data_IF_492630546765
#
_entry.id   IF_492630546765
#
_cell.length_a   1.000
_cell.length_b   1.000
_cell.length_c   1.000
_cell.angle_alpha   90.00
_cell.angle_beta   90.00
_cell.angle_gamma   90.00
#
_symmetry.space_group_name_H-M   'P 1'
#
loop_
_entity.id
_entity.type
_entity.pdbx_description
1 polymer ?
#
# COMPACT_ATOMS: atom_id res chain seq x y z
N UNK A 1 16.08 13.99 -6.92
CA UNK A 1 15.62 12.64 -6.82
C UNK A 1 15.31 11.71 -7.78
N UNK A 2 13.75 12.23 -8.15
CA UNK A 2 13.16 12.31 -9.63
C UNK A 2 14.14 11.45 -10.67
N UNK A 3 15.32 11.73 -10.96
CA UNK A 3 16.31 11.13 -11.91
C UNK A 3 16.65 9.85 -11.18
N UNK A 4 17.16 10.13 -10.31
CA UNK A 4 17.52 8.58 -9.59
C UNK A 4 16.30 7.43 -9.39
N UNK A 5 14.94 7.61 -8.97
CA UNK A 5 14.36 7.18 -9.02
C UNK A 5 14.03 6.34 -11.01
N UNK A 6 14.21 7.22 -11.97
CA UNK A 6 14.51 6.73 -13.22
C UNK A 6 15.68 6.18 -13.65
N UNK A 7 16.72 6.05 -12.85
CA UNK A 7 18.06 5.52 -13.26
C UNK A 7 18.03 4.15 -12.50
N UNK A 8 17.26 3.96 -11.09
CA UNK A 8 16.41 2.87 -10.96
C UNK A 8 15.70 1.73 -11.89
N UNK A 9 14.63 2.45 -12.16
CA UNK A 9 14.08 1.82 -13.28
C UNK A 9 14.66 1.10 -14.29
N UNK A 10 15.64 2.31 -15.06
CA UNK A 10 16.34 1.67 -16.24
C UNK A 10 17.43 0.64 -15.83
N UNK A 11 17.52 0.19 -14.37
CA UNK A 11 18.53 -0.12 -13.71
C UNK A 11 17.79 -1.78 -13.67
N UNK A 12 16.48 -1.66 -12.74
CA UNK A 12 15.67 -3.34 -13.15
C UNK A 12 15.57 -3.34 -14.51
N UNK A 13 15.33 -2.66 -15.37
CA UNK A 13 14.75 -3.16 -17.10
C UNK A 13 16.23 -4.13 -17.56
N UNK A 14 17.45 -3.09 -17.44
CA UNK A 14 18.53 -3.92 -18.01
C UNK A 14 18.54 -5.24 -17.02
N UNK A 15 18.58 -5.84 -15.77
CA UNK A 15 18.97 -6.35 -14.98
C UNK A 15 18.02 -7.70 -15.19
N UNK A 16 16.74 -7.73 -15.82
CA UNK A 16 15.59 -8.59 -15.95
C UNK A 16 15.99 -9.80 -16.58
N UNK A 17 16.96 -9.72 -18.04
CA UNK A 17 17.27 -10.69 -18.80
C UNK A 17 18.59 -11.47 -17.58
N UNK A 18 18.97 -11.26 -17.31
CA UNK A 18 20.60 -11.18 -16.23
C UNK A 18 20.34 -12.55 -15.80
N UNK A 19 21.78 -13.25 -15.75
CA UNK A 19 21.66 -14.55 -14.79
C UNK A 19 21.26 -14.68 -13.10
N UNK A 20 21.56 -13.68 -12.81
CA UNK A 20 21.88 -13.14 -11.38
C UNK A 20 20.27 -11.72 -11.35
N UNK A 21 19.35 -11.51 -12.20
CA UNK A 21 18.57 -10.64 -11.96
C UNK A 21 17.91 -10.65 -10.34
N UNK A 22 17.66 -11.48 -9.77
CA UNK A 22 17.01 -11.66 -8.49
C UNK A 22 17.74 -10.23 -7.51
N UNK A 23 19.13 -10.85 -7.67
CA UNK A 23 20.02 -9.97 -6.66
C UNK A 23 20.19 -8.65 -7.29
N UNK A 24 20.39 -8.14 -8.32
CA UNK A 24 20.28 -7.10 -9.11
C UNK A 24 19.27 -6.21 -9.05
N UNK A 25 18.13 -6.66 -9.35
CA UNK A 25 16.57 -6.00 -9.53
C UNK A 25 16.09 -5.58 -8.39
N UNK A 26 16.45 -6.49 -6.57
CA UNK A 26 16.40 -6.47 -5.17
C UNK A 26 17.06 -4.89 -5.15
N UNK A 27 18.39 -5.29 -5.52
CA UNK A 27 18.98 -4.02 -5.16
C UNK A 27 18.88 -2.41 -5.60
N UNK A 28 18.08 -2.53 -7.45
CA UNK A 28 18.09 -1.18 -7.50
C UNK A 28 16.32 -0.76 -6.93
N UNK A 29 15.35 -2.01 -6.77
CA UNK A 29 14.50 -1.46 -5.79
C UNK A 29 14.56 -1.12 -4.46
N UNK A 30 15.61 -1.28 -3.59
CA UNK A 30 16.04 -0.62 -2.66
C UNK A 30 16.60 0.90 -2.67
N UNK A 31 17.18 0.83 -3.84
CA UNK A 31 17.26 2.14 -4.64
C UNK A 31 16.48 3.37 -4.96
N UNK A 32 15.17 2.34 -5.38
CA UNK A 32 14.41 3.05 -5.70
C UNK A 32 13.45 3.59 -4.82
N UNK A 33 13.09 2.63 -3.53
CA UNK A 33 12.69 2.92 -2.21
C UNK A 33 13.39 4.04 -1.81
N UNK A 34 14.34 4.30 -1.23
CA UNK A 34 15.36 4.95 -0.45
C UNK A 34 14.71 6.27 -1.38
N UNK A 35 14.73 6.08 -2.59
CA UNK A 35 14.98 7.89 -3.25
C UNK A 35 13.69 8.44 -3.20
N UNK A 36 12.88 7.25 -3.70
CA UNK A 36 11.11 7.42 -3.32
C UNK A 36 10.60 7.83 -2.12
N UNK A 37 11.07 7.47 -0.97
CA UNK A 37 10.90 8.16 0.32
C UNK A 37 11.43 9.27 0.54
N UNK A 38 12.85 9.69 0.43
CA UNK A 38 13.19 10.67 0.25
C UNK A 38 12.17 11.71 -0.72
N UNK A 39 12.09 11.76 -2.02
CA UNK A 39 11.61 12.33 -2.67
C UNK A 39 10.33 12.99 -2.33
N UNK A 40 8.87 11.76 -1.92
CA UNK A 40 7.83 12.30 -1.36
C UNK A 40 7.98 13.84 0.00
N UNK A 41 8.95 12.91 0.83
CA UNK A 41 9.12 13.74 1.95
C UNK A 41 9.61 15.82 1.48
N UNK A 42 10.56 15.50 0.41
CA UNK A 42 10.98 16.48 -0.39
C UNK A 42 9.63 17.71 -1.09
N UNK A 43 8.77 16.63 -1.83
CA UNK A 43 7.36 17.21 -2.44
C UNK A 43 6.72 17.45 -1.54
N UNK A 44 6.52 16.97 -0.78
CA UNK A 44 5.07 17.23 0.08
C UNK A 44 5.83 19.08 1.12
N UNK A 45 7.41 18.79 1.75
CA UNK A 45 7.79 20.03 1.64
C UNK A 45 7.92 21.76 0.60
N UNK A 46 7.99 20.91 -0.60
CA UNK A 46 7.53 22.03 -1.73
C UNK A 46 6.54 22.82 -1.73
N UNK A 47 5.38 21.73 -1.60
CA UNK A 47 4.08 22.26 -1.66
C UNK A 47 3.91 22.96 -0.62
N UNK A 48 4.47 22.86 0.52
CA UNK A 48 3.90 23.73 1.83
C UNK A 48 4.64 25.14 1.76
N UNK A 49 5.61 25.12 1.10
CA UNK A 49 6.57 26.23 0.90
C UNK A 49 6.29 26.77 -0.58
N UNK A 50 5.86 26.23 -1.46
CA UNK A 50 5.36 27.26 -2.80
C UNK A 50 3.81 27.50 -2.98
N UNK A 51 2.88 26.86 -1.83
CA UNK A 51 1.49 27.43 -2.01
C UNK A 51 0.91 27.93 -0.93
N UNK A 52 0.16 29.28 -1.05
CA UNK A 52 -0.68 29.62 0.23
C UNK A 52 -1.41 28.90 1.00
N UNK A 53 -2.08 29.34 1.89
CA UNK A 53 -2.76 28.13 2.80
C UNK A 53 -4.01 28.40 2.57
N UNK A 54 -5.08 29.05 1.57
CA UNK A 54 -6.36 28.87 0.64
C UNK A 54 -6.18 28.08 -0.29
N UNK A 55 -5.09 28.21 -0.95
CA UNK A 55 -4.30 27.41 -2.09
C UNK A 55 -4.26 25.67 -1.60
N UNK A 56 -3.49 25.63 -0.87
CA UNK A 56 -3.05 24.44 0.01
C UNK A 56 -4.17 23.67 -0.06
N UNK A 57 -5.73 24.09 0.90
CA UNK A 57 -6.58 23.86 0.68
C UNK A 57 -7.51 23.37 -0.53
N UNK A 58 -7.27 24.12 -1.66
CA UNK A 58 -8.06 23.38 -2.79
C UNK A 58 -6.95 22.49 -3.63
N UNK A 59 -5.30 22.57 -3.67
CA UNK A 59 -4.95 21.28 -4.49
C UNK A 59 -4.61 20.11 -3.65
N UNK A 60 -4.80 19.95 -1.99
CA UNK A 60 -4.71 18.61 -1.27
C UNK A 60 -5.76 18.26 -2.26
N UNK A 61 -7.25 18.21 -2.66
CA UNK A 61 -7.89 17.22 -2.98
C UNK A 61 -7.27 16.97 -4.51
N UNK A 62 -7.00 17.83 -5.48
CA UNK A 62 -6.02 17.21 -6.67
C UNK A 62 -5.05 16.51 -6.12
N UNK A 63 -3.99 16.63 -5.56
CA UNK A 63 -2.99 15.88 -5.15
C UNK A 63 -3.22 14.20 -4.59
N UNK A 64 -4.27 14.38 -3.72
CA UNK A 64 -5.03 12.98 -3.44
C UNK A 64 -5.63 12.02 -4.70
N UNK A 65 -6.31 13.21 -5.54
CA UNK A 65 -6.60 12.49 -6.38
C UNK A 65 -5.63 11.60 -8.27
N UNK A 66 -4.41 12.82 -7.94
CA UNK A 66 -3.34 12.11 -8.48
C UNK A 66 -2.98 10.90 -8.19
N UNK A 67 -2.95 10.82 -6.69
CA UNK A 67 -2.69 9.28 -6.05
C UNK A 67 -2.89 8.30 -6.44
N UNK A 68 -4.32 8.61 -6.50
CA UNK A 68 -5.43 7.23 -6.94
C UNK A 68 -4.46 6.87 -8.29
N UNK A 69 -4.93 8.43 -9.00
CA UNK A 69 -4.66 7.58 -10.67
C UNK A 69 -3.23 7.21 -10.90
N UNK A 70 -2.13 7.40 -10.39
CA UNK A 70 -0.93 6.90 -9.85
C UNK A 70 -1.00 5.45 -9.63
N UNK A 71 -1.46 5.02 -8.71
CA UNK A 71 -1.81 3.77 -7.91
C UNK A 71 -2.50 2.71 -8.86
N UNK A 72 -3.65 3.46 -9.96
CA UNK A 72 -3.85 2.91 -10.98
C UNK A 72 -3.24 2.45 -12.31
N UNK A 73 -2.60 3.51 -12.77
CA UNK A 73 -1.53 3.13 -13.34
C UNK A 73 -0.54 2.22 -13.31
N UNK A 74 -0.31 2.47 -12.01
CA UNK A 74 1.10 1.58 -11.84
C UNK A 74 0.92 -0.17 -11.78
N UNK A 75 -0.38 -0.07 -11.27
CA UNK A 75 -0.54 -1.49 -10.42
C UNK A 75 -1.85 -2.22 -11.63
N UNK A 76 -2.49 -1.20 -12.18
CA UNK A 76 -2.84 -1.32 -13.45
C UNK A 76 -3.17 -1.50 -14.73
N UNK A 77 -2.69 -0.76 -14.98
CA UNK A 77 -1.88 -0.30 -16.77
C UNK A 77 -0.98 -0.49 -17.07
N UNK A 78 0.44 -0.16 -16.30
CA UNK A 78 1.17 -1.06 -16.41
C UNK A 78 1.17 -2.42 -16.63
N UNK A 79 0.36 -3.17 -15.69
CA UNK A 79 0.61 -4.24 -15.56
C UNK A 79 -0.08 -5.23 -16.71
N UNK A 80 -1.19 -4.54 -17.34
CA UNK A 80 -1.84 -4.55 -18.45
C UNK A 80 -0.95 -4.67 -19.40
N UNK A 81 -0.42 -3.71 -19.65
CA UNK A 81 0.94 -3.27 -20.26
C UNK A 81 1.80 -4.36 -20.95
N UNK A 82 1.90 -4.76 -19.57
CA UNK A 82 3.00 -5.84 -19.44
C UNK A 82 2.65 -6.86 -20.27
N UNK A 83 1.94 -7.76 -19.50
CA UNK A 83 0.89 -8.67 -19.53
C UNK A 83 0.60 -8.62 -21.71
N UNK A 84 0.58 -7.57 -22.05
CA UNK A 84 -0.46 -8.04 -23.56
C UNK A 84 0.69 -7.57 -24.50
N UNK A 85 2.05 -7.39 -23.29
CA UNK A 85 3.80 -7.21 -24.30
C UNK A 85 4.14 -8.62 -24.38
N UNK A 86 4.03 -9.35 -23.12
CA UNK A 86 4.41 -10.78 -22.85
C UNK A 86 3.23 -11.83 -24.21
N UNK A 87 2.23 -11.36 -24.14
CA UNK A 87 0.77 -12.26 -25.04
C UNK A 87 1.60 -11.86 -26.58
N UNK A 88 2.46 -10.59 -27.27
CA UNK A 88 2.94 -10.38 -28.34
C UNK A 88 1.38 -9.39 -28.97
N UNK A 89 0.61 -8.92 -28.31
CA UNK A 89 -0.62 -8.34 -28.93
C UNK A 89 -0.37 -7.09 -29.17
N UNK A 90 0.76 -6.11 -28.56
CA UNK A 90 1.89 -4.77 -29.26
C UNK A 90 2.57 -5.13 -29.70
N UNK A 91 3.59 -5.90 -29.40
CA UNK A 91 4.74 -6.28 -30.49
C UNK A 91 4.97 -7.78 -30.78
N UNK A 92 4.56 -8.27 -31.67
CA UNK A 92 4.68 -9.56 -31.71
C UNK A 92 5.83 -10.28 -31.70
N UNK A 93 7.08 -9.22 -31.86
CA UNK A 93 8.66 -9.73 -30.99
C UNK A 93 8.92 -10.42 -30.03
N UNK A 94 7.77 -9.95 -28.81
CA UNK A 94 7.83 -10.42 -27.16
C UNK A 94 6.84 -11.35 -27.27
N UNK A 95 6.16 -12.11 -27.68
CA UNK A 95 5.57 -13.05 -27.60
C UNK A 95 6.10 -13.85 -26.99
N UNK A 96 5.74 -14.44 -25.67
CA UNK A 96 6.60 -15.34 -24.67
C UNK A 96 7.70 -15.38 -24.28
N UNK A 97 8.47 -14.11 -24.52
CA UNK A 97 8.94 -13.61 -23.68
C UNK A 97 9.34 -12.23 -22.55
N UNK A 98 8.99 -13.36 -21.49
CA UNK A 98 8.55 -12.37 -20.06
C UNK A 98 9.61 -12.07 -19.70
N UNK A 99 10.94 -12.17 -19.59
CA UNK A 99 12.01 -10.93 -19.24
C UNK A 99 12.16 -9.42 -19.97
N UNK A 100 11.99 -10.10 -21.45
CA UNK A 100 12.02 -8.52 -22.65
C UNK A 100 10.25 -7.89 -21.93
N UNK A 101 9.23 -8.31 -22.22
CA UNK A 101 7.93 -7.76 -21.86
C UNK A 101 8.31 -6.85 -20.49
N UNK A 102 8.32 -7.39 -19.71
CA UNK A 102 8.93 -6.30 -18.35
C UNK A 102 9.95 -5.87 -18.60
N UNK A 103 10.96 -5.89 -18.70
CA UNK A 103 12.06 -5.10 -19.42
C UNK A 103 11.78 -3.79 -20.11
N UNK A 104 10.30 -3.68 -20.62
CA UNK A 104 10.51 -2.46 -21.79
C UNK A 104 9.04 -2.29 -21.39
N UNK A 105 8.62 -2.34 -19.82
CA UNK A 105 7.92 -1.71 -19.19
C UNK A 105 8.34 -1.18 -18.16
N UNK A 106 9.58 -1.71 -18.22
CA UNK A 106 10.53 -0.69 -16.76
C UNK A 106 10.96 0.00 -17.48
N UNK A 107 11.72 -0.02 -18.70
CA UNK A 107 12.09 1.19 -19.73
C UNK A 107 10.88 2.80 -19.95
N UNK A 108 9.43 1.77 -20.21
CA UNK A 108 8.50 2.99 -20.15
C UNK A 108 8.68 3.35 -19.23
N UNK A 109 8.58 3.24 -17.83
CA UNK A 109 8.43 3.83 -16.25
C UNK A 109 9.39 4.89 -16.50
N UNK A 110 11.02 4.34 -16.82
CA UNK A 110 12.32 4.92 -16.20
C UNK A 110 11.90 6.34 -17.22
N UNK A 111 11.48 6.26 -18.93
CA UNK A 111 11.80 7.30 -19.56
C UNK A 111 10.12 8.62 -19.00
N UNK A 112 9.04 7.96 -18.47
CA UNK A 112 8.39 8.37 -18.04
C UNK A 112 9.02 9.92 -16.96
N UNK A 113 9.10 8.60 -15.83
CA UNK A 113 9.99 9.38 -15.00
C UNK A 113 11.18 9.72 -15.16
N UNK A 114 12.19 10.14 -16.13
CA UNK A 114 13.20 11.50 -16.43
C UNK A 114 12.64 12.16 -17.22
N UNK A 115 11.24 12.04 -18.19
CA UNK A 115 10.69 13.10 -18.74
C UNK A 115 9.91 14.22 -17.72
N UNK A 116 9.17 13.42 -16.74
CA UNK A 116 8.80 14.25 -15.09
C UNK A 116 9.45 15.27 -14.47
N UNK A 117 10.85 14.28 -14.40
CA UNK A 117 12.17 14.82 -13.85
C UNK A 117 12.62 16.15 -14.50
N UNK A 118 12.37 15.93 -15.81
CA UNK A 118 13.07 17.31 -16.76
C UNK A 118 12.02 18.42 -16.60
N UNK A 119 10.79 17.94 -16.98
CA UNK A 119 9.93 18.68 -16.89
C UNK A 119 9.67 19.65 -15.35
N UNK A 120 9.92 19.29 -14.35
CA UNK A 120 9.58 19.65 -13.14
C UNK A 120 10.99 20.58 -12.74
N UNK A 121 11.98 20.19 -13.33
CA UNK A 121 13.35 20.79 -13.41
C UNK A 121 13.27 22.46 -13.98
N UNK A 122 12.01 22.40 -15.16
CA UNK A 122 12.26 23.20 -16.01
C UNK A 122 11.02 24.32 -15.82
N UNK A 123 10.18 23.48 -15.07
CA UNK A 123 8.51 24.33 -14.85
C UNK A 123 8.28 25.13 -13.19
N UNK A 124 9.00 24.05 -11.99
CA UNK A 124 8.24 24.30 -11.38
C UNK A 124 9.30 25.62 -10.59
N UNK A 125 8.37 26.80 -9.68
CA UNK A 125 9.17 27.76 -9.43
C UNK A 125 10.25 27.35 -8.08
N UNK A 126 10.76 27.97 -7.37
CA UNK A 126 12.10 28.06 -6.84
C UNK A 126 11.57 29.21 -5.61
N UNK A 127 10.93 28.69 -4.50
CA UNK A 127 10.43 29.26 -3.74
C UNK A 127 11.42 29.88 -2.74
N UNK A 128 11.17 31.30 -2.83
CA UNK A 128 11.92 32.31 -1.93
C UNK A 128 12.36 32.08 -0.85
N UNK A 129 10.62 31.33 -0.06
CA UNK A 129 11.00 30.57 1.69
C UNK A 129 12.12 29.22 1.40
N UNK A 130 12.57 28.61 0.83
CA UNK A 130 13.27 27.75 0.76
C UNK A 130 15.17 28.15 1.01
N UNK A 131 15.13 28.56 2.45
CA UNK A 131 16.29 28.91 2.45
C UNK A 131 17.06 27.44 3.49
N UNK A 132 18.53 27.42 3.35
CA UNK A 132 19.04 26.57 4.40
C UNK A 132 18.76 26.76 5.76
N UNK A 133 18.48 26.75 7.11
CA UNK A 133 18.34 26.90 8.39
C UNK A 133 19.51 26.07 8.91
N UNK A 134 20.51 27.62 9.20
CA UNK A 134 22.21 27.52 9.58
C UNK A 134 22.28 27.36 11.08
N UNK A 135 21.39 26.91 11.74
CA UNK A 135 21.23 26.74 13.38
C UNK A 135 20.82 25.32 13.92
N UNK A 136 20.73 23.87 13.05
CA UNK A 136 20.59 23.00 13.81
C UNK A 136 21.61 21.87 13.76
N UNK A 137 22.29 21.86 15.08
CA UNK A 137 22.98 21.15 15.42
C UNK A 137 22.95 19.37 15.41
N UNK A 138 23.24 18.85 14.96
CA UNK A 138 22.93 16.95 14.82
C UNK A 138 22.69 16.52 16.15
N UNK A 139 23.52 17.03 17.41
CA UNK A 139 23.37 16.52 18.08
C UNK A 139 21.60 16.61 18.81
N UNK A 140 21.41 18.28 18.70
CA UNK A 140 20.33 18.67 19.25
C UNK A 140 19.10 17.57 18.68
N UNK A 141 19.00 17.30 16.93
CA UNK A 141 18.15 16.93 16.46
C UNK A 141 17.91 15.26 17.24
N UNK A 142 18.87 14.54 17.37
CA UNK A 142 18.49 13.37 17.64
C UNK A 142 18.40 13.12 19.32
N UNK A 143 18.78 14.20 20.47
CA UNK A 143 17.87 14.33 21.77
C UNK A 143 16.65 14.22 21.50
N UNK A 144 15.98 15.24 20.53
CA UNK A 144 14.94 15.66 20.48
C UNK A 144 14.17 14.51 19.96
N UNK A 145 14.75 13.72 19.02
CA UNK A 145 14.13 12.73 18.18
C UNK A 145 13.92 11.68 19.40
N UNK A 146 14.77 11.28 19.96
CA UNK A 146 14.73 10.09 21.09
C UNK A 146 13.46 10.43 22.39
N UNK A 147 13.60 11.75 22.86
CA UNK A 147 12.71 12.12 23.52
C UNK A 147 11.49 11.55 23.08
N UNK A 148 11.23 12.41 21.81
CA UNK A 148 9.75 12.31 21.23
C UNK A 148 9.25 10.56 20.77
N UNK A 149 10.34 9.93 20.80
CA UNK A 149 10.07 8.62 20.47
C UNK A 149 9.88 7.62 21.51
N UNK A 150 11.22 8.24 22.68
CA UNK A 150 10.23 7.83 24.18
C UNK A 150 9.00 8.13 24.78
N UNK A 151 8.65 8.96 24.44
CA UNK A 151 7.33 9.32 25.39
C UNK A 151 6.35 8.94 24.30
N UNK A 152 6.19 8.22 23.38
CA UNK A 152 5.04 7.06 22.34
C UNK A 152 4.70 6.17 23.30
N UNK A 153 5.92 5.45 24.14
CA UNK A 153 5.98 4.33 24.68
C UNK A 153 5.54 4.42 25.98
N UNK A 154 5.11 6.15 26.17
CA UNK A 154 4.80 5.83 27.51
C UNK A 154 2.88 5.99 27.44
N UNK A 155 2.45 5.72 26.74
CA UNK A 155 1.32 6.06 26.31
C UNK A 155 0.23 4.96 26.81
N UNK A 156 -0.64 5.17 27.63
CA UNK A 156 -1.09 4.33 28.53
C UNK A 156 -2.05 3.19 27.77
N UNK A 157 -2.39 2.31 28.20
CA UNK A 157 -2.26 0.95 27.31
C UNK A 157 -1.43 0.48 26.02
N UNK A 158 -0.22 0.96 26.17
CA UNK A 158 1.00 0.43 25.26
C UNK A 158 0.71 -1.04 25.00
N UNK A 159 0.44 -2.12 25.50
CA UNK A 159 -0.11 -3.77 25.01
C UNK A 159 -1.16 -3.46 24.25
N UNK A 160 -2.26 -3.31 24.30
CA UNK A 160 -3.23 -3.42 23.74
C UNK A 160 -2.93 -2.11 21.85
N UNK A 161 -2.29 -1.24 22.01
CA UNK A 161 -1.95 -0.39 21.01
C UNK A 161 -1.25 -1.23 20.22
N UNK A 162 -0.25 -1.84 20.52
CA UNK A 162 0.91 -2.60 19.42
C UNK A 162 0.02 -3.91 19.04
N UNK A 163 -1.10 -4.49 20.26
CA UNK A 163 -1.66 -6.00 20.04
C UNK A 163 -2.53 -5.22 18.35
N UNK A 164 -3.34 -3.89 18.62
CA UNK A 164 -4.32 -3.92 17.80
C UNK A 164 -3.16 -3.43 16.32
N UNK A 165 -1.88 -2.59 16.30
CA UNK A 165 -1.52 -1.72 15.01
C UNK A 165 -1.07 -3.40 14.46
N UNK A 166 -0.48 -4.28 15.33
CA UNK A 166 0.15 -5.31 14.78
C UNK A 166 -0.78 -6.49 14.23
N UNK A 167 -1.69 -6.80 14.83
CA UNK A 167 -2.80 -7.72 14.30
C UNK A 167 -4.12 -7.58 13.48
N UNK A 168 -4.42 -6.27 13.84
CA UNK A 168 -5.26 -5.83 12.75
C UNK A 168 -5.32 -6.25 11.23
N UNK A 169 -4.37 -6.03 10.58
CA UNK A 169 -3.49 -6.39 9.45
C UNK A 169 -3.38 -7.45 9.07
N UNK A 170 -3.30 -8.50 9.98
CA UNK A 170 -2.09 -9.94 9.93
C UNK A 170 -2.46 -10.87 9.05
N UNK A 171 -4.03 -11.20 8.89
CA UNK A 171 -4.03 -12.01 7.70
C UNK A 171 -3.87 -10.75 6.33
N UNK A 172 -4.97 -10.19 5.79
CA UNK A 172 -4.58 -8.88 4.69
C UNK A 172 -3.21 -8.87 4.35
N UNK A 173 -1.99 -8.87 5.71
CA UNK A 173 -0.71 -8.51 4.97
C UNK A 173 0.38 -9.64 4.12
N UNK A 174 -0.75 -11.02 4.52
CA UNK A 174 0.11 -11.96 4.04
C UNK A 174 -1.06 -12.76 2.41
N UNK A 175 -1.74 -12.45 2.65
CA UNK A 175 -3.25 -12.51 1.53
C UNK A 175 -2.57 -11.66 0.49
N UNK A 176 -2.56 -10.55 0.47
CA UNK A 176 -1.56 -9.54 -0.43
C UNK A 176 -0.91 -9.42 -1.55
N UNK A 177 0.57 -10.49 -0.48
CA UNK A 177 1.72 -11.25 -0.95
C UNK A 177 1.98 -12.01 -1.75
N UNK A 178 0.56 -13.36 -1.77
CA UNK A 178 0.28 -14.36 -2.19
C UNK A 178 -0.85 -14.13 -3.02
N UNK A 179 -2.01 -12.94 -3.31
CA UNK A 179 -3.10 -12.73 -3.74
C UNK A 179 -2.62 -12.23 -5.66
N UNK A 180 -1.14 -11.84 -5.73
CA UNK A 180 -1.08 -11.67 -7.28
C UNK A 180 -0.56 -13.34 -7.74
N UNK A 181 0.40 -14.19 -7.26
CA UNK A 181 0.95 -15.47 -7.35
C UNK A 181 -0.14 -16.28 -7.93
N UNK A 182 -1.41 -16.53 -6.88
CA UNK A 182 -2.17 -17.13 -7.01
C UNK A 182 -3.01 -16.93 -8.17
N UNK A 183 -3.59 -15.98 -8.48
CA UNK A 183 -4.00 -15.72 -9.76
C UNK A 183 -3.62 -15.70 -10.76
N UNK A 184 -2.26 -15.88 -11.23
CA UNK A 184 -1.28 -16.33 -12.18
C UNK A 184 -0.94 -17.62 -12.17
N UNK A 185 -0.58 -18.14 -10.92
CA UNK A 185 -0.20 -19.57 -10.85
C UNK A 185 -1.23 -20.74 -11.96
N UNK A 186 -0.47 -21.84 -12.43
CA UNK A 186 -1.47 -22.86 -12.81
C UNK A 186 -2.40 -23.72 -11.97
N UNK A 187 -3.42 -24.61 -12.69
CA UNK A 187 -4.32 -24.50 -11.61
C UNK A 187 -3.63 -26.16 -11.07
N UNK A 188 -2.76 -26.88 -11.94
CA UNK A 188 -2.24 -27.73 -11.11
C UNK A 188 -1.17 -27.58 -10.11
N UNK A 189 -1.14 -26.22 -9.64
CA UNK A 189 -0.62 -25.55 -8.25
C UNK A 189 -1.48 -24.89 -7.27
N UNK A 190 -2.69 -25.26 -7.92
CA UNK A 190 -3.32 -24.45 -7.30
C UNK A 190 -4.15 -23.14 -7.19
N UNK A 191 -3.34 -22.58 -8.61
CA UNK A 191 -3.36 -20.84 -9.21
C UNK A 191 -4.59 -20.98 -9.97
N UNK A 192 -5.02 -19.99 -10.66
CA UNK A 192 -6.26 -19.49 -11.73
C UNK A 192 -6.31 -19.32 -12.85
N UNK A 193 -4.79 -19.53 -13.29
CA UNK A 193 -4.11 -18.96 -14.64
C UNK A 193 -4.47 -17.89 -15.68
N UNK A 194 -4.46 -16.67 -14.54
CA UNK A 194 -5.28 -15.86 -15.16
C UNK A 194 -3.78 -15.17 -16.15
N UNK A 195 -4.32 -14.98 -17.12
CA UNK A 195 -3.73 -13.78 -18.00
C UNK A 195 -2.81 -12.68 -16.99
N UNK A 196 -1.52 -12.20 -16.90
CA UNK A 196 -1.11 -11.35 -16.79
C UNK A 196 -1.97 -9.70 -16.88
N UNK A 197 -2.44 -9.02 -17.85
CA UNK A 197 -3.01 -8.36 -18.09
C UNK A 197 -4.31 -8.59 -17.42
N UNK A 198 -5.43 -9.67 -17.71
CA UNK A 198 -6.25 -9.60 -17.12
C UNK A 198 -5.85 -9.50 -15.25
N UNK A 199 -4.86 -10.39 -14.15
CA UNK A 199 -4.43 -9.40 -13.25
C UNK A 199 -4.47 -7.69 -13.01
N UNK A 200 -3.81 -7.59 -13.75
CA UNK A 200 -3.71 -6.05 -13.85
C UNK A 200 -5.13 -5.43 -14.33
N UNK A 201 -5.87 -6.05 -15.17
CA UNK A 201 -7.51 -5.24 -14.65
C UNK A 201 -8.11 -5.68 -13.75
N UNK A 202 -8.36 -7.00 -12.67
CA UNK A 202 -8.93 -7.48 -11.84
C UNK A 202 -8.18 -6.43 -10.60
N UNK A 203 -7.09 -6.64 -10.39
CA UNK A 203 -6.29 -6.40 -9.52
C UNK A 203 -6.07 -5.29 -9.07
N UNK A 204 -5.20 -4.55 -10.30
CA UNK A 204 -4.84 -2.83 -10.58
C UNK A 204 -5.75 -1.89 -10.63
N UNK A 205 -6.61 -2.20 -11.44
CA UNK A 205 -7.90 -1.59 -11.83
C UNK A 205 -9.09 -1.52 -11.13
N UNK A 206 -9.53 -2.66 -11.27
CA UNK A 206 -10.78 -2.46 -10.50
C UNK A 206 -10.80 -2.99 -8.92
N UNK A 207 -10.03 -3.84 -8.58
CA UNK A 207 -9.78 -4.26 -7.08
C UNK A 207 -8.98 -2.42 -6.38
N UNK A 208 -8.43 -1.78 -6.91
CA UNK A 208 -7.74 -0.51 -6.92
C UNK A 208 -9.47 1.01 -6.43
N UNK A 209 -10.54 0.70 -7.54
CA UNK A 209 -11.33 1.80 -7.71
C UNK A 209 -12.04 0.93 -6.20
N UNK A 210 -12.55 -0.07 -6.16
CA UNK A 210 -13.15 -0.80 -5.25
C UNK A 210 -12.17 -0.24 -4.06
N UNK A 211 -10.91 -0.28 -3.40
CA UNK A 211 -10.52 0.07 -2.18
C UNK A 211 -10.96 1.28 -2.06
N UNK A 212 -10.54 1.84 -3.22
CA UNK A 212 -10.92 3.77 -2.91
C UNK A 212 -12.50 4.21 -2.42
N UNK A 213 -13.07 3.34 -3.39
CA UNK A 213 -14.58 3.46 -2.88
C UNK A 213 -15.01 2.70 -1.37
N UNK A 214 -14.41 1.98 -0.56
CA UNK A 214 -14.28 1.01 0.61
C UNK A 214 -14.06 2.40 1.35
N UNK A 215 -12.74 2.95 1.32
CA UNK A 215 -12.29 3.92 1.99
C UNK A 215 -13.22 5.59 2.28
N UNK A 216 -13.65 5.90 1.11
CA UNK A 216 -14.66 6.76 0.88
C UNK A 216 -16.27 6.63 2.17
N UNK A 217 -16.28 5.39 1.49
CA UNK A 217 -17.51 4.75 2.33
C UNK A 217 -17.16 4.85 3.88
N UNK A 218 -15.96 4.44 4.47
CA UNK A 218 -15.50 4.23 5.64
C UNK A 218 -15.36 5.46 6.21
N UNK A 219 -14.78 6.68 5.76
CA UNK A 219 -14.87 8.08 5.91
C UNK A 219 -16.07 8.43 6.51
N UNK A 220 -17.21 8.31 5.67
CA UNK A 220 -18.39 8.78 5.54
C UNK A 220 -19.49 8.21 6.67
N UNK A 221 -19.64 7.24 6.88
CA UNK A 221 -19.66 6.17 8.27
C UNK A 221 -19.21 6.63 9.44
N UNK A 222 -17.91 7.18 9.47
CA UNK A 222 -17.58 7.24 10.65
C UNK A 222 -17.78 8.16 11.12
N UNK A 223 -17.53 9.63 10.09
CA UNK A 223 -18.03 10.81 10.04
C UNK A 223 -19.64 11.03 11.22
N UNK A 224 -20.19 10.32 10.49
CA UNK A 224 -22.02 10.16 10.95
C UNK A 224 -21.97 9.37 12.14
N UNK A 225 -21.36 8.32 12.86
CA UNK A 225 -21.40 6.99 13.68
C UNK A 225 -20.69 7.02 14.31
N UNK A 226 -19.34 7.62 14.44
CA UNK A 226 -18.05 7.86 15.23
C UNK A 226 -17.66 6.46 15.25
N UNK A 227 -15.94 6.55 15.33
CA UNK A 227 -15.24 5.00 15.20
C UNK A 227 -15.59 4.05 16.24
N UNK A 228 -16.38 4.45 17.46
CA UNK A 228 -16.56 3.33 18.13
C UNK A 228 -18.00 1.82 17.86
N UNK A 229 -18.62 3.17 17.23
CA UNK A 229 -19.64 2.16 16.40
C UNK A 229 -19.32 1.10 15.07
N UNK A 230 -18.30 1.52 14.37
CA UNK A 230 -17.60 1.05 13.01
C UNK A 230 -16.51 0.42 13.31
N UNK A 231 -16.12 0.43 14.50
CA UNK A 231 -14.74 -0.30 14.59
C UNK A 231 -14.61 -1.94 13.87
N UNK A 232 -15.76 -2.33 14.72
CA UNK A 232 -16.12 -4.15 14.50
C UNK A 232 -16.65 -4.26 13.31
N UNK A 233 -17.54 -3.60 13.04
CA UNK A 233 -18.28 -4.02 11.11
C UNK A 233 -17.10 -3.34 10.27
N UNK A 234 -16.12 -2.56 10.57
CA UNK A 234 -14.90 -2.40 9.79
C UNK A 234 -13.76 -3.50 9.82
N UNK A 235 -13.49 -3.92 11.23
CA UNK A 235 -12.54 -5.10 11.22
C UNK A 235 -13.62 -6.20 10.66
N UNK A 236 -14.45 -6.57 10.81
CA UNK A 236 -15.25 -7.72 10.11
C UNK A 236 -15.09 -7.57 8.47
N UNK A 237 -15.20 -6.26 8.06
CA UNK A 237 -15.80 -5.92 5.99
C UNK A 237 -14.23 -6.36 5.96
N UNK A 238 -12.75 -6.22 6.63
CA UNK A 238 -11.45 -5.99 6.22
C UNK A 238 -11.16 -7.62 6.24
N UNK A 239 -11.75 -8.56 6.75
CA UNK A 239 -11.19 -9.88 7.48
C UNK A 239 -12.09 -10.73 6.68
N UNK A 240 -13.34 -10.78 6.79
CA UNK A 240 -14.79 -11.54 5.79
C UNK A 240 -14.25 -11.93 4.94
N UNK A 241 -14.04 -11.45 3.54
CA UNK A 241 -13.86 -11.24 2.20
C UNK A 241 -12.38 -12.05 1.77
N UNK A 242 -11.49 -12.39 3.18
CA UNK A 242 -10.92 -13.15 2.80
C UNK A 242 -10.94 -14.67 2.10
N UNK A 243 -12.61 -15.38 3.01
CA UNK A 243 -12.90 -16.60 2.64
C UNK A 243 -13.53 -16.36 1.32
N UNK A 244 -13.28 -15.53 0.31
CA UNK A 244 -13.37 -15.53 -0.94
C UNK A 244 -12.58 -15.79 -1.54
N UNK A 245 -10.83 -15.57 -0.95
CA UNK A 245 -10.12 -16.53 -1.68
C UNK A 245 -9.84 -17.59 -1.33
N UNK A 246 -10.13 -18.66 -0.05
CA UNK A 246 -10.76 -20.03 0.16
C UNK A 246 -11.32 -20.61 -0.97
N UNK A 247 -12.58 -20.01 -0.88
CA UNK A 247 -13.55 -20.01 -2.06
C UNK A 247 -13.10 -20.15 -3.53
N UNK A 248 -12.18 -19.65 -3.66
CA UNK A 248 -11.84 -19.31 -5.48
C UNK A 248 -10.41 -20.56 -5.48
N UNK A 249 -9.48 -20.83 -4.35
CA UNK A 249 -8.47 -21.86 -4.35
C UNK A 249 -9.23 -22.91 -4.13
N UNK A 250 -10.20 -23.34 -3.36
CA UNK A 250 -11.11 -24.75 -3.33
C UNK A 250 -12.04 -24.94 -5.03
N UNK A 251 -12.59 -23.75 -5.32
CA UNK A 251 -13.28 -24.56 -6.51
C UNK A 251 -12.42 -24.69 -7.88
N UNK A 252 -11.37 -23.20 -7.76
CA UNK A 252 -11.07 -22.54 -9.33
C UNK A 252 -11.46 -22.23 -9.90
N UNK A 253 -12.58 -21.25 -9.87
CA UNK A 253 -14.19 -21.10 -10.79
C UNK A 253 -13.04 -20.59 -12.10
N UNK A 254 -13.76 -20.96 -13.06
CA UNK A 254 -13.33 -20.13 -14.42
C UNK A 254 -13.82 -19.44 -14.70
N UNK A 255 -14.86 -18.70 -14.30
CA UNK A 255 -15.70 -17.45 -14.93
C UNK A 255 -15.26 -16.33 -14.08
N UNK A 256 -14.80 -15.02 -15.04
CA UNK A 256 -13.60 -14.32 -14.35
C UNK A 256 -14.43 -13.31 -14.02
N UNK A 257 -15.52 -13.21 -14.18
CA UNK A 257 -16.99 -12.57 -13.37
C UNK A 257 -16.82 -12.70 -11.41
N UNK A 258 -16.65 -14.20 -11.47
CA UNK A 258 -16.56 -14.61 -9.84
C UNK A 258 -15.36 -14.21 -9.71
N UNK A 259 -14.40 -14.31 -10.29
CA UNK A 259 -13.55 -14.21 -9.90
C UNK A 259 -12.98 -12.25 -9.36
N UNK A 260 -13.28 -11.64 -10.76
CA UNK A 260 -13.53 -9.91 -10.43
C UNK A 260 -14.40 -9.13 -9.15
N UNK A 261 -16.02 -9.91 -8.78
CA UNK A 261 -16.78 -9.78 -7.89
C UNK A 261 -16.12 -9.72 -6.78
N UNK A 262 -15.43 -10.97 -6.52
CA UNK A 262 -14.41 -11.74 -5.01
C UNK A 262 -13.53 -10.98 -4.69
N UNK A 263 -12.72 -10.22 -5.90
CA UNK A 263 -11.20 -9.44 -5.74
C UNK A 263 -11.94 -8.05 -5.38
N UNK A 264 -13.16 -7.41 -5.93
CA UNK A 264 -13.64 -6.33 -5.58
C UNK A 264 -14.49 -6.18 -4.25
N UNK A 265 -14.83 -7.08 -3.81
CA UNK A 265 -15.50 -7.26 -2.52
C UNK A 265 -14.42 -7.01 -1.37
N UNK A 266 -13.66 -7.87 -1.61
CA UNK A 266 -12.12 -7.99 -0.46
C UNK A 266 -11.70 -6.37 -0.76
N UNK A 267 -11.21 -6.15 -1.72
CA UNK A 267 -10.34 -4.47 -1.87
C UNK A 267 -11.77 -3.54 -1.38
N UNK A 268 -13.12 -3.75 -1.65
CA UNK A 268 -13.79 -2.76 -0.49
C UNK A 268 -14.05 -2.83 0.23
N UNK A 269 -13.74 -4.18 1.20
CA UNK A 269 -13.80 -4.82 2.69
C UNK A 269 -12.46 -3.90 3.03
N UNK A 270 -11.33 -4.39 2.56
CA UNK A 270 -10.18 -3.47 3.09
C UNK A 270 -10.13 -1.93 3.02
N UNK A 271 -10.05 -1.44 2.03
CA UNK A 271 -10.93 -0.02 1.89
C UNK A 271 -11.41 1.07 3.35
N UNK A 272 -12.90 0.10 3.24
CA UNK A 272 -13.37 0.44 4.47
C UNK A 272 -13.23 0.53 5.53
N UNK A 273 -12.69 -0.71 6.18
CA UNK A 273 -11.68 -1.08 7.34
C UNK A 273 -10.30 -0.53 7.34
N UNK A 274 -9.71 0.02 6.34
CA UNK A 274 -8.55 0.58 6.92
C UNK A 274 -8.76 2.28 6.87
N UNK A 275 -9.76 2.70 6.97
CA UNK A 275 -10.34 3.88 7.40
C UNK A 275 -9.83 3.71 9.27
N UNK A 276 -10.72 2.72 9.42
CA UNK A 276 -10.62 2.26 11.19
C UNK A 276 -9.24 2.60 11.84
N UNK A 277 -8.59 1.61 10.79
CA UNK A 277 -6.95 2.01 11.09
C UNK A 277 -6.40 3.36 11.26
N UNK A 278 -6.43 3.74 10.62
CA UNK A 278 -6.14 5.65 10.40
C UNK A 278 -6.23 6.65 11.36
N UNK A 279 -7.78 6.37 11.58
CA UNK A 279 -8.35 6.98 12.74
C UNK A 279 -7.83 6.27 13.99
N UNK A 280 -7.53 5.11 14.49
CA UNK A 280 -7.30 4.52 15.82
C UNK A 280 -5.87 5.01 15.66
N UNK A 281 -4.82 5.39 14.62
CA UNK A 281 -3.14 5.56 14.56
C UNK A 281 -3.83 7.07 14.94
N UNK A 282 -4.49 8.23 14.47
CA UNK A 282 -4.82 9.20 15.23
C UNK A 282 -5.36 9.62 16.63
N UNK A 283 -6.28 8.44 16.92
CA UNK A 283 -6.72 8.42 17.93
C UNK A 283 -5.41 8.31 18.98
N UNK A 284 -4.81 7.27 18.90
CA UNK A 284 -3.48 7.14 19.18
C UNK A 284 -2.38 8.26 19.39
N UNK A 285 -2.12 8.84 18.80
CA UNK A 285 -1.45 10.02 17.99
C UNK A 285 -1.34 10.90 19.06
N UNK A 286 -2.33 11.28 19.75
CA UNK A 286 -3.10 13.23 20.09
C UNK A 286 -2.36 13.20 21.21
N UNK A 287 -2.02 14.12 21.66
CA UNK A 287 -1.33 14.80 22.37
C UNK A 287 -0.71 15.58 22.04
N UNK A 288 0.75 16.07 22.82
CA UNK A 288 1.88 17.18 22.36
C UNK A 288 2.71 16.86 21.21
N UNK A 289 2.63 15.30 21.21
CA UNK A 289 3.51 15.25 19.96
C UNK A 289 2.84 14.59 18.38
N UNK A 290 1.72 14.70 18.09
CA UNK A 290 0.62 13.99 17.50
C UNK A 290 1.49 13.66 15.88
N UNK A 291 2.24 14.53 15.69
CA UNK A 291 2.87 14.58 14.51
C UNK A 291 3.94 13.67 13.99
N UNK A 292 4.66 13.70 15.31
CA UNK A 292 5.34 12.55 15.49
C UNK A 292 4.71 11.07 16.21
N UNK A 293 4.14 11.09 16.85
CA UNK A 293 3.33 9.65 17.78
C UNK A 293 3.03 9.09 16.19
N UNK A 294 2.11 9.69 15.45
CA UNK A 294 1.51 9.05 14.33
C UNK A 294 2.67 8.41 13.09
N UNK A 295 3.32 9.45 13.07
CA UNK A 295 4.78 8.65 11.99
C UNK A 295 5.60 7.44 12.74
N UNK A 296 5.11 7.20 14.17
CA UNK A 296 5.72 6.06 14.64
C UNK A 296 4.77 5.19 15.02
N UNK A 297 3.19 5.32 14.85
CA UNK A 297 2.73 4.50 14.99
C UNK A 297 2.34 3.85 13.30
N UNK A 298 2.43 4.33 11.96
CA UNK A 298 2.59 4.20 10.94
C UNK A 298 3.61 3.60 10.41
N UNK A 299 4.83 3.66 11.14
CA UNK A 299 6.45 2.64 10.88
C UNK A 299 5.40 1.35 11.69
N UNK A 300 5.37 1.44 13.02
CA UNK A 300 4.93 -0.34 13.39
C UNK A 300 3.70 -0.70 12.45
N UNK A 301 2.98 -0.13 12.04
CA UNK A 301 1.86 -0.37 11.02
C UNK A 301 2.42 -1.14 9.85
N UNK A 302 3.77 -0.60 9.49
CA UNK A 302 4.52 -0.90 8.43
C UNK A 302 5.27 -2.47 8.98
N UNK A 303 6.09 -2.20 9.85
CA UNK A 303 6.83 -3.43 10.30
C UNK A 303 5.31 -4.67 10.51
N UNK A 304 4.32 -4.03 11.29
CA UNK A 304 3.19 -5.20 11.46
C UNK A 304 2.54 -6.07 9.60
N UNK A 305 3.30 -5.12 8.87
CA UNK A 305 2.59 -6.25 7.62
C UNK A 305 3.69 -6.82 6.53
N UNK A 306 5.03 -6.31 7.05
CA UNK A 306 6.29 -6.45 6.16
C UNK A 306 6.84 -7.73 6.59
N UNK A 307 6.83 -7.98 8.08
CA UNK A 307 7.30 -8.76 8.45
C UNK A 307 6.26 -10.61 8.03
N UNK A 308 4.87 -11.04 8.79
CA UNK A 308 4.14 -11.94 7.92
C UNK A 308 4.30 -11.97 6.20
N UNK A 309 4.12 -10.33 5.57
CA UNK A 309 4.26 -10.95 3.99
C UNK A 309 5.98 -11.21 3.72
N UNK A 310 6.68 -11.02 4.52
CA UNK A 310 7.88 -11.96 4.85
C UNK A 310 7.87 -13.62 4.60
N UNK A 311 6.79 -13.99 5.19
CA UNK A 311 6.76 -15.47 5.56
C UNK A 311 5.92 -15.42 4.70
N UNK A 312 4.91 -14.92 3.94
CA UNK A 312 3.68 -15.60 3.73
C UNK A 312 4.28 -16.39 2.58
N UNK A 313 5.04 -16.36 1.59
CA UNK A 313 5.80 -16.77 0.53
C UNK A 313 6.18 -18.49 0.78
N UNK A 314 6.97 -18.44 2.10
CA UNK A 314 7.54 -19.73 2.68
C UNK A 314 6.67 -20.70 2.96
N UNK A 315 5.54 -19.95 3.63
CA UNK A 315 3.76 -20.86 4.74
C UNK A 315 3.22 -21.34 3.28
N UNK A 316 3.22 -20.25 2.09
CA UNK A 316 1.88 -20.93 1.40
C UNK A 316 3.12 -21.95 0.50
N UNK A 317 4.07 -22.15 0.11
CA UNK A 317 4.83 -23.07 -0.53
C UNK A 317 4.96 -24.29 0.35
N UNK A 318 4.55 -24.20 1.72
CA UNK A 318 4.49 -25.58 2.60
C UNK A 318 3.40 -25.86 3.02
N UNK A 319 1.99 -25.28 2.72
CA UNK A 319 0.94 -25.89 2.87
C UNK A 319 0.13 -25.97 1.88
N UNK A 320 0.52 -25.36 0.66
CA UNK A 320 -0.33 -24.95 -1.00
C UNK A 320 -1.37 -23.75 -0.95
N UNK A 321 -2.32 -23.18 -1.46
CA UNK A 321 -3.12 -22.06 -1.56
C UNK A 321 -4.40 -22.08 -0.86
N UNK A 322 -4.88 -23.80 -0.61
CA UNK A 322 -6.17 -23.58 0.04
C UNK A 322 -6.48 -23.55 1.52
N UNK A 323 -4.91 -24.39 2.04
CA UNK A 323 -4.58 -24.30 3.03
C UNK A 323 -4.39 -23.23 3.78
N UNK A 324 -3.50 -22.12 2.79
CA UNK A 324 -3.13 -21.10 3.59
C UNK A 324 -3.81 -20.26 3.48
N UNK A 325 -4.67 -19.88 3.01
CA UNK A 325 -6.19 -18.60 2.93
C UNK A 325 -6.65 -19.14 4.06
N UNK A 326 -7.28 -20.73 4.46
CA UNK A 326 -7.49 -20.81 5.56
C UNK A 326 -6.51 -20.60 6.84
N UNK A 327 -5.04 -20.24 7.01
CA UNK A 327 -4.51 -20.23 7.54
C UNK A 327 -4.69 -18.10 7.91
N UNK A 328 -4.82 -17.58 6.62
CA UNK A 328 -5.08 -16.24 7.08
C UNK A 328 -6.31 -15.89 7.30
N UNK A 329 -7.17 -16.59 7.20
CA UNK A 329 -8.31 -16.58 7.62
C UNK A 329 -8.37 -16.76 9.26
N UNK A 330 -7.65 -17.92 9.95
CA UNK A 330 -7.25 -17.93 11.12
C UNK A 330 -6.28 -16.60 11.91
N UNK A 331 -5.57 -16.14 11.21
CA UNK A 331 -4.84 -14.93 11.59
C UNK A 331 -5.36 -13.83 11.15
N UNK A 332 -6.83 -13.36 11.12
CA UNK A 332 -7.42 -12.51 11.31
C UNK A 332 -8.03 -12.38 12.72
N UNK A 333 -8.54 -13.43 13.52
CA UNK A 333 -9.06 -13.63 14.71
C UNK A 333 -8.53 -13.16 15.55
N UNK A 334 -7.27 -12.55 15.72
CA UNK A 334 -6.28 -11.82 17.05
C UNK A 334 -6.78 -10.72 16.70
N UNK A 335 -6.77 -9.67 15.02
CA UNK A 335 -7.36 -8.60 14.59
C UNK A 335 -8.43 -8.27 15.49
N UNK A 336 -9.52 -8.86 15.18
CA UNK A 336 -11.35 -9.03 15.30
C UNK A 336 -11.22 -8.39 16.55
N UNK A 337 -10.17 -9.66 17.19
CA UNK A 337 -10.34 -9.94 19.26
C UNK A 337 -9.58 -8.50 19.67
N UNK A 338 -8.81 -8.12 19.15
CA UNK A 338 -8.05 -6.13 19.23
C UNK A 338 -8.86 -5.26 19.28
N UNK A 339 -9.69 -5.17 18.30
CA UNK A 339 -10.81 -4.18 17.53
C UNK A 339 -11.72 -4.70 18.48
N UNK A 340 -12.81 -5.72 18.92
CA UNK A 340 -13.34 -5.69 20.27
C UNK A 340 -12.62 -4.87 21.56
N UNK A 341 -11.62 -5.64 21.96
CA UNK A 341 -10.83 -4.80 23.17
C UNK A 341 -10.56 -3.10 22.98
N UNK A 342 -10.62 -2.89 21.80
CA UNK A 342 -10.34 -1.47 22.00
C UNK A 342 -11.46 -0.49 21.46
N UNK A 343 -12.79 -1.22 21.34
CA UNK A 343 -14.07 -0.69 21.36
C UNK A 343 -14.52 -0.10 22.30
N UNK A 344 -14.37 -1.18 23.51
CA UNK A 344 -14.75 -1.07 24.75
C UNK A 344 -14.14 0.41 24.99
N UNK A 345 -12.83 0.63 25.13
CA UNK A 345 -11.73 2.03 25.37
C UNK A 345 -12.40 3.10 24.49
N UNK A 346 -12.76 2.97 23.18
CA UNK A 346 -13.13 4.18 22.13
C UNK A 346 -13.62 5.08 22.90
N UNK A 347 -14.11 6.50 23.40
CA UNK A 347 -14.84 7.02 23.48
C UNK A 347 -16.16 6.79 22.56
N UNK A 348 -17.67 7.54 23.04
CA UNK A 348 -18.70 7.03 21.93
C UNK A 348 -18.76 8.27 20.77
N UNK A 349 -18.02 9.47 20.74
CA UNK A 349 -18.28 10.69 20.23
C UNK A 349 -16.98 10.89 19.41
N UNK A 350 -15.55 10.19 19.14
CA UNK A 350 -14.78 10.03 18.59
C UNK A 350 -14.91 9.66 17.63
N UNK A 351 -14.41 10.95 15.93
CA UNK A 351 -14.53 10.30 14.62
C UNK A 351 -15.90 10.68 14.42
N UNK A 352 -16.66 11.54 15.00
CA UNK A 352 -18.04 11.78 14.58
C UNK A 352 -18.29 13.53 13.91
N UNK A 353 -18.18 13.88 13.09
CA UNK A 353 -18.27 15.31 12.92
C UNK A 353 -19.86 16.49 13.57
N UNK A 354 -19.29 17.31 14.72
CA UNK A 354 -19.84 18.22 15.37
C UNK A 354 -20.89 18.79 14.47
#
# INVERSE_FOLDING_TARGET
MQSFVAVGFAGVAFFIPASFYVKATLAFFWLIAFSSATHDIAADGFYMLALKEGEQSFFVGIRNTFYRFATIFGQGILVMFAGLMEEGKIFPSTAGNIPLAWSLSFYLLAAIFLALALYHNFVLPRPASDKSRDNITSLGLFRDFFLTFGSFFKKKNLGLIFFFILTYRLGESQLVKIASPFLLDIPGAGGLALPTATVGMVYGTIGVISLLLGGIAGGIVVSRGGLKKWILPMALAINLPDLLYVYMASVLPQNIWVIIASVAMEQLGYGFGFTAFMLFLIYVADGEHKTSHYAIGTGFMALGMMLPGMAAGAIQEAMGYEKFFWFVCLCTLPGIFASWLVHKKLPADYGKKK
#
